data_IF_097877267891
#
_entry.id   IF_097877267891
#
_cell.length_a   1.000
_cell.length_b   1.000
_cell.length_c   1.000
_cell.angle_alpha   90.00
_cell.angle_beta   90.00
_cell.angle_gamma   90.00
#
_symmetry.space_group_name_H-M   'P 1'
#
loop_
_entity.id
_entity.type
_entity.pdbx_description
1 polymer ?
#
# COMPACT_ATOMS: atom_id res chain seq x y z
N UNK A 1 -71.14 37.43 -3.34
CA UNK A 1 -71.92 36.31 -3.69
C UNK A 1 -70.39 35.02 -4.10
N UNK A 2 -70.47 33.96 -3.31
CA UNK A 2 -69.75 32.90 -3.71
C UNK A 2 -68.60 33.01 -4.16
N UNK A 3 -67.44 31.91 -3.91
CA UNK A 3 -67.26 30.93 -3.52
C UNK A 3 -66.42 30.54 -4.93
N UNK A 4 -64.90 29.63 -4.62
CA UNK A 4 -64.38 28.55 -4.98
C UNK A 4 -62.67 28.20 -4.97
N UNK A 5 -62.70 27.37 -3.81
CA UNK A 5 -61.22 27.46 -3.65
C UNK A 5 -61.08 25.76 -4.88
N UNK A 6 -59.76 25.51 -5.25
CA UNK A 6 -58.84 24.51 -5.42
C UNK A 6 -57.62 24.54 -5.31
N UNK A 7 -57.64 23.20 -4.65
CA UNK A 7 -56.18 22.74 -4.38
C UNK A 7 -55.49 22.50 -5.38
N UNK A 8 -54.07 23.27 -5.75
CA UNK A 8 -52.89 22.60 -6.74
C UNK A 8 -52.66 21.85 -5.88
N UNK A 9 -52.51 20.15 -6.00
CA UNK A 9 -51.56 19.37 -5.09
C UNK A 9 -50.26 19.58 -6.10
N UNK A 10 -48.81 19.25 -5.26
CA UNK A 10 -47.79 19.55 -4.99
C UNK A 10 -47.15 17.65 -5.55
N UNK A 11 -46.45 17.53 -7.02
CA UNK A 11 -45.99 16.14 -7.52
C UNK A 11 -44.83 17.15 -7.59
N UNK A 12 -43.73 16.26 -6.37
CA UNK A 12 -42.50 16.46 -6.58
C UNK A 12 -42.14 15.23 -6.92
N UNK A 13 -41.00 15.15 -8.25
CA UNK A 13 -40.09 14.12 -8.85
C UNK A 13 -39.28 13.30 -7.63
N UNK A 14 -39.57 12.43 -7.27
CA UNK A 14 -38.52 11.59 -6.91
C UNK A 14 -37.59 11.15 -7.98
N UNK A 15 -36.28 11.93 -8.00
CA UNK A 15 -34.94 11.41 -8.73
C UNK A 15 -34.91 10.09 -7.54
N UNK A 16 -34.69 8.59 -8.26
CA UNK A 16 -34.25 7.43 -7.86
C UNK A 16 -33.08 7.43 -8.36
N UNK A 17 -31.55 8.11 -7.87
CA UNK A 17 -30.44 7.89 -7.91
C UNK A 17 -30.16 6.45 -8.21
N UNK A 18 -30.13 5.96 -9.06
CA UNK A 18 -29.87 4.24 -9.25
C UNK A 18 -28.28 4.66 -8.90
N UNK A 19 -27.56 4.19 -7.72
CA UNK A 19 -25.93 4.45 -7.46
C UNK A 19 -25.70 3.24 -8.42
N UNK A 20 -25.06 3.71 -9.52
CA UNK A 20 -24.01 2.60 -10.23
C UNK A 20 -23.16 2.62 -9.39
N UNK A 21 -23.31 1.04 -9.20
CA UNK A 21 -21.79 0.86 -8.23
C UNK A 21 -21.07 0.69 -9.11
N UNK A 22 -19.64 1.43 -8.86
CA UNK A 22 -18.63 1.19 -9.77
C UNK A 22 -17.89 0.22 -9.79
N UNK A 23 -17.32 0.03 -10.91
CA UNK A 23 -16.66 -1.52 -11.09
C UNK A 23 -15.58 -2.13 -10.24
N UNK A 24 -15.16 -2.99 -8.98
CA UNK A 24 -14.03 -3.24 -8.47
C UNK A 24 -13.53 -4.09 -8.95
N UNK A 25 -12.60 -4.56 -8.68
CA UNK A 25 -11.13 -5.42 -8.82
C UNK A 25 -10.85 -6.64 -7.45
N UNK A 26 -10.71 -7.20 -7.06
CA UNK A 26 -10.25 -7.74 -5.46
C UNK A 26 -8.83 -8.88 -6.31
N UNK A 27 -7.57 -8.60 -5.40
CA UNK A 27 -6.36 -8.92 -5.47
C UNK A 27 -6.53 -9.62 -4.23
N UNK A 28 -6.67 -11.36 -4.02
CA UNK A 28 -6.42 -11.83 -3.16
C UNK A 28 -5.31 -12.24 -2.35
N UNK A 29 -5.46 -12.26 -0.83
CA UNK A 29 -4.05 -12.50 0.00
C UNK A 29 -2.48 -13.13 -0.64
N UNK A 30 -3.41 -14.36 -1.46
CA UNK A 30 -2.80 -15.56 -2.03
C UNK A 30 -1.92 -15.29 -3.39
N UNK A 31 -2.77 -14.23 -4.32
CA UNK A 31 -2.18 -13.49 -4.92
C UNK A 31 -1.36 -12.40 -5.04
N UNK A 32 -1.51 -11.73 -4.06
CA UNK A 32 -0.32 -11.27 -3.40
C UNK A 32 0.73 -11.68 -3.04
N UNK A 33 0.55 -12.68 -2.31
CA UNK A 33 1.97 -13.30 -1.96
C UNK A 33 2.75 -14.05 -2.69
N UNK A 34 2.08 -14.70 -3.79
CA UNK A 34 2.48 -15.42 -4.74
C UNK A 34 3.55 -14.21 -5.80
N UNK A 35 2.72 -13.67 -5.98
CA UNK A 35 3.37 -12.11 -7.29
C UNK A 35 4.89 -11.44 -5.72
N UNK A 36 4.67 -11.25 -4.90
CA UNK A 36 5.93 -11.15 -3.60
C UNK A 36 6.74 -11.83 -4.32
N UNK A 37 6.29 -12.94 -3.71
CA UNK A 37 7.56 -14.48 -3.78
C UNK A 37 8.29 -14.94 -5.04
N UNK A 38 7.22 -14.07 -6.35
CA UNK A 38 8.42 -14.04 -7.53
C UNK A 38 9.69 -13.15 -7.02
N UNK A 39 9.72 -11.77 -6.94
CA UNK A 39 10.05 -10.60 -6.71
C UNK A 39 11.41 -10.98 -5.95
N UNK A 40 11.52 -11.58 -4.80
CA UNK A 40 12.38 -11.84 -3.74
C UNK A 40 13.02 -13.22 -4.13
N UNK A 41 14.52 -13.31 -3.51
CA UNK A 41 15.16 -12.01 -2.44
C UNK A 41 15.47 -10.82 -3.38
N UNK A 42 15.60 -9.74 -2.53
CA UNK A 42 16.18 -8.53 -2.78
C UNK A 42 17.18 -7.84 -2.28
N UNK A 43 17.97 -7.28 -2.54
CA UNK A 43 19.19 -6.56 -2.27
C UNK A 43 18.69 -5.39 -2.41
N UNK A 44 18.64 -4.32 -1.01
CA UNK A 44 18.46 -2.91 -1.03
C UNK A 44 19.73 -2.45 -0.34
N UNK A 45 20.37 -1.61 -0.73
CA UNK A 45 21.43 -0.57 -0.55
C UNK A 45 21.30 -0.01 0.84
N UNK A 46 22.27 0.13 1.99
CA UNK A 46 21.92 1.13 2.86
C UNK A 46 22.70 2.10 3.15
N UNK A 47 22.15 3.19 2.11
CA UNK A 47 22.98 4.69 1.99
C UNK A 47 24.84 4.37 2.33
N UNK A 48 25.34 3.57 2.08
CA UNK A 48 26.86 2.98 1.76
C UNK A 48 27.28 2.39 3.08
N UNK A 49 25.95 2.35 4.10
CA UNK A 49 26.61 1.29 5.41
C UNK A 49 26.63 0.29 5.30
N UNK A 50 25.78 -0.22 4.63
CA UNK A 50 25.22 -1.69 4.95
C UNK A 50 24.57 -2.13 3.11
N UNK A 51 24.54 -3.56 3.15
CA UNK A 51 23.46 -4.11 2.13
C UNK A 51 23.02 -4.85 2.42
N UNK A 52 21.56 -4.88 2.37
CA UNK A 52 20.64 -5.52 2.97
C UNK A 52 20.17 -6.66 1.97
N UNK A 53 19.59 -8.28 2.41
CA UNK A 53 19.26 -9.20 1.42
C UNK A 53 18.02 -9.31 1.96
N UNK A 54 17.02 -9.30 2.07
CA UNK A 54 15.74 -9.32 2.06
C UNK A 54 15.05 -10.44 1.44
N UNK A 55 14.39 -11.11 2.47
CA UNK A 55 13.17 -12.46 1.95
C UNK A 55 12.60 -12.41 1.86
N UNK A 56 11.46 -12.83 1.17
CA UNK A 56 9.95 -12.94 0.71
C UNK A 56 9.46 -12.03 1.82
N UNK A 57 8.53 -11.43 2.22
CA UNK A 57 7.78 -10.84 2.71
C UNK A 57 6.69 -12.29 3.16
N UNK A 58 6.24 -12.77 4.65
CA UNK A 58 4.89 -12.49 5.14
C UNK A 58 3.97 -11.46 5.26
N UNK A 59 2.67 -11.20 4.64
CA UNK A 59 1.77 -10.56 4.26
C UNK A 59 0.66 -10.61 5.65
N UNK A 60 0.33 -9.43 6.26
CA UNK A 60 -0.73 -9.38 6.97
C UNK A 60 -1.75 -8.44 6.04
N UNK A 61 -3.14 -8.81 6.56
CA UNK A 61 -4.18 -7.47 6.51
C UNK A 61 -4.78 -7.48 7.06
N UNK A 62 -4.63 -5.77 7.52
CA UNK A 62 -5.45 -5.16 8.81
C UNK A 62 -6.20 -4.34 7.97
N UNK A 63 -7.49 -4.85 8.32
CA UNK A 63 -8.80 -4.19 7.85
C UNK A 63 -9.59 -3.35 8.33
N UNK A 64 -9.60 -3.22 9.28
CA UNK A 64 -9.92 -2.19 10.76
C UNK A 64 -9.18 -0.78 10.61
N UNK A 65 -7.68 -1.41 10.39
CA UNK A 65 -6.85 -0.13 10.11
C UNK A 65 -6.55 0.25 8.59
N UNK A 66 -7.17 -0.59 7.68
CA UNK A 66 -6.92 -0.37 6.26
C UNK A 66 -5.31 -0.31 6.00
N UNK A 67 -4.41 -0.96 6.23
CA UNK A 67 -3.30 -1.72 6.12
C UNK A 67 -2.50 -2.68 5.80
N UNK A 68 -1.60 -2.70 4.94
CA UNK A 68 -1.11 -4.41 5.03
C UNK A 68 0.34 -4.32 5.86
N UNK A 69 0.64 -5.15 6.71
CA UNK A 69 1.64 -5.61 7.17
C UNK A 69 2.27 -6.50 6.69
N UNK A 70 3.62 -6.60 6.79
CA UNK A 70 4.98 -6.97 5.83
C UNK A 70 5.83 -7.58 7.05
N UNK A 71 6.00 -8.51 7.30
CA UNK A 71 7.53 -9.02 7.76
C UNK A 71 8.50 -9.88 7.50
N UNK A 72 9.57 -9.77 7.50
CA UNK A 72 10.59 -10.69 7.01
C UNK A 72 11.86 -10.57 7.44
N UNK A 73 12.47 -11.81 7.00
CA UNK A 73 13.97 -12.32 7.26
C UNK A 73 14.54 -11.13 6.20
N UNK A 74 15.94 -10.78 6.87
CA UNK A 74 16.51 -10.37 6.64
C UNK A 74 18.13 -10.47 6.82
N UNK A 75 18.98 -10.22 5.96
CA UNK A 75 20.65 -10.39 6.02
C UNK A 75 21.22 -8.89 5.72
N UNK A 76 22.12 -8.63 6.79
CA UNK A 76 23.24 -7.39 6.74
C UNK A 76 24.44 -7.94 6.48
N UNK A 77 25.00 -7.31 5.07
CA UNK A 77 26.50 -7.60 4.87
C UNK A 77 27.25 -6.03 4.38
N UNK A 78 28.21 -6.26 4.05
CA UNK A 78 29.27 -5.05 3.38
C UNK A 78 29.26 -3.87 4.50
N UNK A 79 30.08 -3.04 3.50
CA UNK A 79 30.22 -1.76 4.23
C UNK A 79 31.55 -2.16 5.77
N UNK A 80 30.81 -1.40 6.40
CA UNK A 80 31.58 -2.15 8.32
C UNK A 80 31.23 -3.19 8.82
N UNK A 81 30.40 -4.02 7.99
CA UNK A 81 30.42 -5.99 8.86
C UNK A 81 31.54 -6.11 7.99
N UNK A 82 31.67 -7.40 9.32
CA UNK A 82 33.21 -7.84 8.91
C UNK A 82 32.53 -9.30 8.01
N UNK A 83 31.02 -9.28 8.15
CA UNK A 83 30.57 -10.98 8.03
C UNK A 83 28.94 -10.30 7.59
N UNK A 84 28.04 -11.51 7.44
CA UNK A 84 26.64 -11.41 7.07
C UNK A 84 25.92 -11.87 8.21
N UNK A 85 24.89 -11.43 8.52
CA UNK A 85 24.47 -11.35 10.47
C UNK A 85 22.41 -11.10 10.00
N UNK A 86 22.02 -11.96 10.59
CA UNK A 86 20.64 -12.14 10.03
C UNK A 86 19.89 -11.24 11.02
N UNK A 87 18.68 -10.66 10.54
CA UNK A 87 17.66 -9.64 11.41
C UNK A 87 16.19 -10.31 10.63
N UNK A 88 15.44 -9.19 11.45
CA UNK A 88 13.99 -9.30 11.60
C UNK A 88 13.36 -7.93 10.98
N UNK A 89 12.95 -7.75 10.17
CA UNK A 89 11.88 -6.34 9.72
C UNK A 89 10.36 -6.65 9.48
N UNK A 90 9.75 -5.41 10.46
CA UNK A 90 8.69 -5.69 10.89
C UNK A 90 7.68 -4.23 10.81
N UNK A 91 7.74 -4.20 9.53
CA UNK A 91 6.36 -2.97 8.78
C UNK A 91 4.92 -2.74 8.50
N UNK A 92 3.99 -1.83 8.45
CA UNK A 92 2.56 -2.04 7.63
C UNK A 92 2.40 -0.68 7.53
N UNK A 93 1.80 -0.52 6.15
CA UNK A 93 1.22 0.74 5.74
C UNK A 93 0.03 0.88 4.77
N UNK A 94 -0.32 1.92 4.89
CA UNK A 94 -1.23 2.18 3.79
C UNK A 94 -0.86 1.88 2.37
N UNK A 95 -2.33 1.97 1.63
CA UNK A 95 -1.90 1.73 0.25
C UNK A 95 -2.72 3.02 -0.94
N UNK A 96 -1.85 3.48 -1.68
CA UNK A 96 -2.43 4.49 -2.89
C UNK A 96 -2.28 4.49 -4.16
N UNK A 97 -2.77 4.51 -4.54
CA UNK A 97 -2.42 4.83 -5.89
C UNK A 97 -2.43 6.21 -6.81
N UNK A 98 -1.55 6.00 -7.06
CA UNK A 98 -0.58 7.37 -8.20
C UNK A 98 -0.75 7.58 -9.73
N UNK A 99 -1.97 8.36 -10.00
CA UNK A 99 -2.15 8.41 -11.24
C UNK A 99 -1.05 8.94 -12.08
N UNK A 100 -0.53 9.73 -11.54
CA UNK A 100 0.71 10.75 -12.36
C UNK A 100 1.71 10.09 -12.72
N UNK A 101 2.28 8.99 -12.10
CA UNK A 101 3.56 7.81 -12.63
C UNK A 101 3.07 6.62 -12.61
N UNK A 102 1.81 6.51 -12.33
CA UNK A 102 1.00 4.77 -12.44
C UNK A 102 1.44 3.82 -11.36
N UNK A 103 1.90 4.63 -10.43
CA UNK A 103 2.41 3.55 -8.99
C UNK A 103 1.58 3.27 -8.33
N UNK A 104 1.67 2.47 -7.39
CA UNK A 104 1.35 1.93 -6.32
C UNK A 104 2.63 2.21 -4.86
N UNK A 105 2.11 3.36 -4.21
CA UNK A 105 2.71 3.18 -3.03
C UNK A 105 2.33 2.70 -1.65
N UNK A 106 3.20 2.51 -0.78
CA UNK A 106 3.19 2.62 0.70
C UNK A 106 2.95 3.57 1.29
N UNK A 107 2.03 4.24 1.86
CA UNK A 107 1.92 5.22 2.76
C UNK A 107 2.20 5.26 4.11
N UNK A 108 2.36 6.27 5.13
CA UNK A 108 2.14 6.12 6.41
C UNK A 108 2.67 4.85 6.75
N UNK A 109 3.84 4.91 6.29
CA UNK A 109 5.02 3.92 6.97
C UNK A 109 5.03 3.40 8.24
N UNK A 110 5.01 2.48 8.78
CA UNK A 110 5.36 2.50 10.28
C UNK A 110 6.24 1.54 10.67
N UNK A 111 7.33 1.80 11.07
CA UNK A 111 8.20 0.67 11.77
C UNK A 111 7.90 -0.29 12.96
N UNK A 112 7.74 -1.14 13.17
CA UNK A 112 7.29 -2.36 14.48
C UNK A 112 8.77 -2.75 15.11
N UNK A 113 9.45 -3.01 14.06
CA UNK A 113 10.77 -4.40 14.48
C UNK A 113 11.37 -3.70 13.19
N UNK A 114 12.66 -3.52 13.68
CA UNK A 114 13.89 -4.33 13.08
C UNK A 114 15.04 -3.97 14.31
N UNK A 115 15.84 -6.07 13.96
CA UNK A 115 16.88 -5.94 14.75
C UNK A 115 17.30 -7.32 13.85
N UNK A 116 18.95 -7.02 14.09
CA UNK A 116 19.86 -7.79 13.29
C UNK A 116 20.50 -8.49 14.37
N UNK A 117 21.12 -8.95 14.64
CA UNK A 117 21.77 -10.06 15.66
C UNK A 117 23.16 -10.15 15.45
N UNK A 118 23.61 -10.27 16.46
CA UNK A 118 25.01 -10.03 16.88
C UNK A 118 26.00 -9.22 15.76
N UNK A 119 25.15 -7.66 15.89
CA UNK A 119 25.89 -6.81 15.31
C UNK A 119 26.95 -6.39 16.09
N UNK A 120 28.31 -6.19 15.55
CA UNK A 120 29.69 -5.32 16.09
C UNK A 120 28.94 -4.08 17.64
N UNK A 121 29.49 -3.66 17.97
CA UNK A 121 28.71 -2.69 19.22
C UNK A 121 28.46 -1.01 18.02
N UNK A 122 29.65 -0.64 17.36
CA UNK A 122 29.80 0.07 16.68
C UNK A 122 28.84 0.30 15.52
N UNK A 123 28.35 -1.03 15.07
CA UNK A 123 26.81 -1.03 13.79
C UNK A 123 25.52 -0.83 14.85
N UNK A 124 25.36 -1.72 16.18
CA UNK A 124 24.93 -1.60 16.76
C UNK A 124 24.14 -0.17 16.99
N UNK A 125 25.06 0.93 17.82
CA UNK A 125 24.87 2.08 18.00
C UNK A 125 23.94 2.53 16.74
N UNK A 126 24.52 2.74 15.60
CA UNK A 126 23.83 2.97 14.32
C UNK A 126 22.80 3.25 14.15
N UNK A 127 22.17 1.54 14.06
CA UNK A 127 21.27 0.62 14.05
C UNK A 127 20.52 1.26 14.64
N UNK A 128 20.70 1.32 16.27
CA UNK A 128 19.68 2.21 17.42
C UNK A 128 19.69 3.46 16.84
N UNK A 129 20.30 4.42 16.52
CA UNK A 129 19.95 5.64 16.17
C UNK A 129 19.01 5.81 15.18
N UNK A 130 19.34 5.19 13.53
CA UNK A 130 18.52 5.15 12.58
C UNK A 130 16.90 4.66 13.61
N UNK A 131 16.58 3.47 14.23
CA UNK A 131 15.07 3.44 15.08
C UNK A 131 14.64 4.36 15.35
N UNK A 132 15.56 4.91 16.43
CA UNK A 132 14.89 6.69 17.14
C UNK A 132 14.83 7.72 16.33
N UNK A 133 15.34 7.72 14.90
CA UNK A 133 14.92 8.96 13.91
C UNK A 133 13.64 8.38 13.17
N UNK A 134 12.98 6.79 12.80
CA UNK A 134 12.18 6.68 12.25
C UNK A 134 11.08 6.55 13.14
N UNK A 135 11.35 5.95 14.89
CA UNK A 135 10.17 5.73 15.70
C UNK A 135 9.66 6.88 15.79
N UNK A 136 9.85 8.36 15.49
CA UNK A 136 9.13 9.62 15.41
C UNK A 136 8.17 10.08 14.36
N UNK A 137 8.64 9.22 12.67
CA UNK A 137 7.97 9.84 11.88
C UNK A 137 7.12 9.02 10.65
N UNK A 138 6.57 9.05 9.99
CA UNK A 138 6.29 8.04 9.09
C UNK A 138 6.82 8.10 8.20
N UNK A 139 7.50 7.03 7.99
CA UNK A 139 8.05 6.73 6.77
C UNK A 139 7.98 7.49 5.22
N UNK A 140 8.41 8.28 4.57
CA UNK A 140 7.70 9.24 3.40
C UNK A 140 6.67 7.83 2.41
N UNK A 141 6.38 7.97 1.22
CA UNK A 141 5.85 7.24 0.53
C UNK A 141 7.20 6.83 -0.21
N UNK A 142 6.44 5.48 -0.31
CA UNK A 142 7.91 4.26 -0.70
C UNK A 142 6.98 3.80 -2.02
N UNK A 143 7.60 4.28 -3.45
CA UNK A 143 6.94 2.95 -4.44
C UNK A 143 7.71 1.93 -4.34
N UNK A 144 6.16 0.78 -4.19
CA UNK A 144 6.22 -0.17 -4.11
C UNK A 144 5.98 -1.02 -5.57
N UNK A 145 5.85 -0.70 -6.51
CA UNK A 145 6.21 -1.24 -8.30
C UNK A 145 4.86 0.01 -8.76
N UNK A 146 5.64 -0.30 -10.10
CA UNK A 146 5.09 1.02 -11.40
C UNK A 146 3.80 -0.21 -12.21
N UNK A 147 2.79 0.21 -12.46
CA UNK A 147 1.95 -0.63 -13.01
C UNK A 147 1.91 -0.18 -14.50
N UNK A 148 2.45 -1.54 -15.53
CA UNK A 148 2.48 -1.65 -16.42
C UNK A 148 1.95 -1.46 -17.56
N UNK A 149 1.76 -0.92 -18.65
CA UNK A 149 0.25 -0.21 -19.48
C UNK A 149 -0.59 -1.96 -19.24
N UNK A 150 -0.11 -2.93 -19.80
CA UNK A 150 -1.24 -4.36 -19.97
C UNK A 150 -1.72 -4.23 -18.74
N UNK A 151 -1.25 -3.81 -17.30
CA UNK A 151 -1.77 -3.83 -16.26
C UNK A 151 -3.39 -3.32 -16.06
N UNK A 152 -3.26 -1.90 -16.75
CA UNK A 152 -4.48 -0.80 -17.16
C UNK A 152 -5.03 -1.03 -17.98
N UNK A 153 -4.96 -1.72 -18.89
CA UNK A 153 -5.58 -1.14 -20.22
C UNK A 153 -7.03 -1.67 -20.23
N UNK A 154 -7.24 -2.46 -19.77
CA UNK A 154 -8.65 -2.69 -19.60
C UNK A 154 -9.80 -1.29 -18.61
N UNK A 155 -9.30 -0.86 -17.48
CA UNK A 155 -9.52 0.29 -17.12
C UNK A 155 -9.09 1.48 -18.36
N UNK A 156 -8.37 1.65 -19.12
CA UNK A 156 -8.21 3.16 -19.58
C UNK A 156 -9.33 2.76 -20.68
N UNK A 157 -9.27 1.50 -21.53
CA UNK A 157 -9.97 1.54 -22.69
C UNK A 157 -11.37 1.82 -21.95
N UNK A 158 -11.53 1.91 -20.61
CA UNK A 158 -13.35 1.99 -20.37
C UNK A 158 -13.27 3.89 -20.16
N UNK A 159 -12.02 4.70 -19.90
CA UNK A 159 -11.73 5.96 -19.23
C UNK A 159 -12.17 5.84 -18.06
N UNK A 160 -11.42 5.08 -17.57
CA UNK A 160 -11.14 4.51 -15.95
C UNK A 160 -9.91 4.35 -15.88
N UNK A 161 -9.63 4.37 -14.48
CA UNK A 161 -8.09 4.54 -13.48
C UNK A 161 -8.48 3.62 -11.99
N UNK A 162 -7.35 3.15 -11.63
CA UNK A 162 -7.80 2.77 -9.99
C UNK A 162 -7.57 4.03 -9.29
N UNK A 163 -9.08 3.63 -8.28
CA UNK A 163 -9.11 4.78 -6.96
C UNK A 163 -8.38 4.03 -6.33
N UNK A 164 -9.39 4.46 -4.79
CA UNK A 164 -9.12 3.79 -3.68
C UNK A 164 -8.89 2.83 -3.20
N UNK A 165 -7.88 2.11 -3.06
CA UNK A 165 -7.57 0.72 -1.96
C UNK A 165 -8.48 0.26 -0.75
N UNK A 166 -8.97 -0.49 -0.72
CA UNK A 166 -9.50 -0.95 0.60
C UNK A 166 -9.04 -2.59 0.92
N UNK A 167 -8.11 -2.34 2.50
CA UNK A 167 -7.75 -3.74 2.57
C UNK A 167 -9.16 -4.57 2.83
N UNK A 168 -9.49 -5.65 2.61
CA UNK A 168 -10.39 -6.50 3.44
C UNK A 168 -9.84 -8.16 4.24
N UNK A 169 -10.30 -8.70 4.67
CA UNK A 169 -9.77 -10.09 4.88
C UNK A 169 -9.57 -11.09 4.39
N UNK A 170 -9.70 -10.81 2.73
CA UNK A 170 -9.64 -11.63 1.53
C UNK A 170 -8.95 -10.74 0.80
N UNK A 171 -8.13 -10.09 0.82
CA UNK A 171 -7.31 -9.09 0.03
C UNK A 171 -7.47 -8.11 -0.38
N UNK A 172 -7.03 -7.03 -1.03
CA UNK A 172 -7.26 -5.79 -1.72
C UNK A 172 -8.12 -5.65 -2.81
N UNK A 173 -8.97 -4.62 -2.35
CA UNK A 173 -10.22 -4.23 -3.22
C UNK A 173 -9.72 -2.71 -4.02
N UNK A 174 -9.88 -2.93 -5.27
CA UNK A 174 -9.20 -1.54 -5.90
C UNK A 174 -10.54 -1.21 -6.58
N UNK A 175 -11.12 -0.26 -5.96
CA UNK A 175 -12.27 0.77 -6.37
C UNK A 175 -11.83 1.44 -8.08
N UNK A 176 -12.32 1.77 -9.11
CA UNK A 176 -12.05 2.05 -10.41
C UNK A 176 -12.99 3.66 -10.41
N UNK A 177 -12.19 4.28 -10.84
CA UNK A 177 -12.72 6.01 -10.85
C UNK A 177 -13.22 6.08 -12.04
N UNK A 178 -13.59 6.90 -12.84
CA UNK A 178 -13.49 7.32 -13.98
C UNK A 178 -12.48 8.47 -14.05
N UNK A 179 -11.34 8.20 -15.03
CA UNK A 179 -10.38 9.41 -15.26
C UNK A 179 -11.01 10.81 -15.61
N UNK A 180 -10.46 11.57 -14.38
CA UNK A 180 -10.29 13.29 -14.75
C UNK A 180 -9.74 13.34 -15.68
N UNK A 181 -10.81 14.12 -17.11
CA UNK A 181 -10.33 14.96 -17.92
C UNK A 181 -9.26 15.28 -17.77
N UNK A 182 -8.59 15.84 -18.88
CA UNK A 182 -6.90 16.64 -18.66
C UNK A 182 -7.78 17.61 -19.22
#
# INVERSE_FOLDING_TARGET
MQRRHLFALCALPVFAACASRMPSYTVTAAQLQAALAARFPRRQPVAGLAELELQAPRLRLLPEENRVGAELALQAFGGLLQRSYPGVLDVDFGLRYEAADRSLRATAVRLNVLRIDGLPPRAAAVLQGLGAALAGQALGEVVLHHLRDKDLALADGLGMQPGPITVTPQGLRIDFVPRAAP
#
